data_IF_259256440269
#
_entry.id   IF_259256440269
#
_cell.length_a   1.000
_cell.length_b   1.000
_cell.length_c   1.000
_cell.angle_alpha   90.00
_cell.angle_beta   90.00
_cell.angle_gamma   90.00
#
_symmetry.space_group_name_H-M   'P 1'
#
loop_
_entity.id
_entity.type
_entity.pdbx_description
1 polymer ?
#
# COMPACT_ATOMS: atom_id res chain seq x y z
N UNK A 1 -10.26 -9.06 -20.10
CA UNK A 1 -9.56 -8.91 -18.94
C UNK A 1 -10.43 -7.91 -18.38
N UNK A 2 -10.61 -8.25 -17.04
CA UNK A 2 -12.11 -7.65 -16.48
C UNK A 2 -10.65 -6.84 -14.66
N UNK A 3 -10.94 -5.31 -14.38
CA UNK A 3 -10.14 -5.28 -13.62
C UNK A 3 -11.49 -4.52 -12.39
N UNK A 4 -10.83 -4.88 -11.43
CA UNK A 4 -11.47 -4.33 -9.41
C UNK A 4 -10.85 -3.41 -9.12
N UNK A 5 -11.62 -2.89 -8.25
CA UNK A 5 -10.73 -1.58 -7.85
C UNK A 5 -11.37 -1.56 -5.98
N UNK A 6 -10.34 -1.42 -4.93
CA UNK A 6 -10.84 -1.72 -3.54
C UNK A 6 -10.22 -0.31 -2.99
N UNK A 7 -11.28 0.74 -2.50
CA UNK A 7 -10.55 1.49 -1.40
C UNK A 7 -10.91 0.90 0.09
N UNK A 8 -9.78 1.42 0.74
CA UNK A 8 -9.87 1.02 2.28
C UNK A 8 -8.59 1.95 2.58
N UNK A 9 -8.48 2.32 3.88
CA UNK A 9 -7.44 2.85 5.04
C UNK A 9 -6.74 2.24 5.83
N UNK A 10 -6.28 3.06 6.52
CA UNK A 10 -5.20 2.44 7.45
C UNK A 10 -4.60 4.11 8.15
N UNK A 11 -5.06 3.57 9.87
CA UNK A 11 -4.49 4.46 10.63
C UNK A 11 -3.06 4.35 10.68
N UNK A 12 -2.10 4.87 10.93
CA UNK A 12 -0.76 4.89 11.52
C UNK A 12 0.36 6.04 11.31
N UNK A 13 1.20 6.00 12.99
CA UNK A 13 1.83 6.64 12.98
C UNK A 13 3.59 6.14 12.25
N UNK A 14 4.30 7.64 11.73
CA UNK A 14 5.52 7.47 11.30
C UNK A 14 6.53 8.60 11.31
N UNK A 15 7.99 8.31 11.24
CA UNK A 15 8.76 9.41 11.09
C UNK A 15 9.68 9.03 10.22
N UNK A 16 10.28 10.65 9.45
CA UNK A 16 10.94 10.43 8.36
C UNK A 16 12.45 11.25 9.13
N UNK A 17 13.39 10.85 8.66
CA UNK A 17 14.87 10.97 9.02
C UNK A 17 15.41 11.85 8.02
N UNK A 18 14.80 13.11 7.64
CA UNK A 18 15.94 14.11 6.25
C UNK A 18 16.93 15.05 6.58
N UNK A 19 17.56 15.24 5.89
CA UNK A 19 18.77 15.91 5.97
C UNK A 19 18.64 17.35 6.04
N UNK A 20 17.11 17.90 5.93
CA UNK A 20 17.13 18.91 6.38
C UNK A 20 16.14 19.16 7.31
N UNK A 21 15.57 20.56 7.83
CA UNK A 21 14.64 20.47 8.95
C UNK A 21 13.27 20.94 8.03
N UNK A 22 12.62 19.66 8.47
CA UNK A 22 10.47 19.43 8.38
C UNK A 22 10.15 19.33 9.49
N UNK A 23 8.42 19.51 9.32
CA UNK A 23 7.95 18.95 10.01
C UNK A 23 7.87 17.17 10.48
N UNK A 24 8.14 16.80 8.99
CA UNK A 24 8.38 15.24 9.27
C UNK A 24 9.00 14.24 9.46
N UNK A 25 10.25 15.63 10.56
CA UNK A 25 10.67 14.42 11.22
C UNK A 25 10.40 14.30 12.32
N UNK A 26 9.74 14.51 12.51
CA UNK A 26 9.12 14.30 13.69
C UNK A 26 7.68 13.29 13.82
N UNK A 27 7.24 12.42 15.36
CA UNK A 27 6.51 11.78 14.59
C UNK A 27 5.29 12.16 14.87
N UNK A 28 4.27 11.67 13.77
CA UNK A 28 2.94 11.74 13.60
C UNK A 28 2.56 11.00 13.08
N UNK A 29 1.08 11.41 12.77
CA UNK A 29 0.15 10.36 12.49
C UNK A 29 -0.77 10.80 11.18
N UNK A 30 -0.96 9.85 10.51
CA UNK A 30 -1.91 9.86 9.04
C UNK A 30 -2.79 8.73 8.83
N UNK A 31 -4.25 9.09 8.45
CA UNK A 31 -4.50 8.28 8.02
C UNK A 31 -4.47 8.25 6.35
N UNK A 32 -3.90 7.40 6.11
CA UNK A 32 -4.11 6.95 5.01
C UNK A 32 -4.44 6.06 3.87
N UNK A 33 -5.30 6.62 2.96
CA UNK A 33 -6.18 6.38 2.22
C UNK A 33 -5.74 5.44 1.31
N UNK A 34 -6.02 3.77 0.88
CA UNK A 34 -5.19 2.88 -0.83
C UNK A 34 -6.48 2.85 -1.17
N UNK A 35 -6.43 2.89 -2.83
CA UNK A 35 -6.81 2.31 -3.60
C UNK A 35 -6.02 1.05 -4.12
N UNK A 36 -6.42 -0.04 -4.86
CA UNK A 36 -6.05 -1.06 -5.11
C UNK A 36 -6.40 -1.50 -6.34
N UNK A 37 -5.67 -1.54 -7.60
CA UNK A 37 -6.88 -1.96 -8.47
C UNK A 37 -5.77 -3.38 -9.11
N UNK A 38 -6.43 -4.27 -9.04
CA UNK A 38 -6.25 -5.77 -9.82
C UNK A 38 -7.10 -6.55 -11.02
N UNK A 39 -6.86 -7.14 -12.00
CA UNK A 39 -7.44 -7.24 -13.09
C UNK A 39 -6.60 -9.00 -13.12
N UNK A 40 -7.89 -9.68 -13.77
CA UNK A 40 -7.66 -11.26 -14.35
C UNK A 40 -8.32 -11.47 -15.35
N UNK A 41 -8.00 -12.47 -16.14
CA UNK A 41 -8.12 -12.67 -17.54
C UNK A 41 -9.16 -13.96 -17.30
N UNK A 42 -9.13 -14.70 -16.32
CA UNK A 42 -10.26 -15.79 -15.92
C UNK A 42 -10.92 -15.39 -14.47
N UNK A 43 -12.43 -15.84 -14.19
CA UNK A 43 -12.51 -15.34 -12.53
C UNK A 43 -12.91 -16.39 -12.08
N UNK A 44 -12.62 -17.00 -10.97
CA UNK A 44 -12.64 -17.29 -10.01
C UNK A 44 -13.60 -17.44 -8.97
N UNK A 45 -14.85 -18.20 -8.91
CA UNK A 45 -16.14 -18.10 -7.89
C UNK A 45 -16.85 -16.38 -8.56
N UNK A 46 -16.13 -16.23 -9.73
CA UNK A 46 -17.35 -14.85 -10.62
C UNK A 46 -16.30 -13.69 -10.19
N UNK A 47 -15.23 -14.16 -9.49
CA UNK A 47 -14.19 -13.23 -9.08
C UNK A 47 -13.15 -12.60 -9.77
N UNK A 48 -12.70 -11.82 -9.89
CA UNK A 48 -10.87 -11.43 -9.58
C UNK A 48 -10.17 -11.47 -8.86
N UNK A 49 -10.47 -11.29 -8.00
CA UNK A 49 -9.88 -11.56 -6.47
C UNK A 49 -11.46 -10.84 -5.09
N UNK A 50 -11.07 -11.83 -3.70
CA UNK A 50 -11.65 -11.29 -2.86
C UNK A 50 -11.08 -10.18 -2.29
N UNK A 51 -12.10 -9.26 -1.87
CA UNK A 51 -11.74 -7.92 -2.08
C UNK A 51 -11.29 -7.88 0.06
N UNK A 52 -12.22 -8.99 0.31
CA UNK A 52 -11.03 -9.30 2.06
C UNK A 52 -9.87 -9.66 2.07
N UNK A 53 -8.96 -10.38 1.14
CA UNK A 53 -7.89 -10.77 1.06
C UNK A 53 -7.19 -9.31 0.54
N UNK A 54 -7.63 -8.50 -0.22
CA UNK A 54 -6.84 -7.34 -0.42
C UNK A 54 -6.95 -6.50 0.97
N UNK A 55 -8.24 -6.11 1.46
CA UNK A 55 -8.41 -5.45 2.82
C UNK A 55 -7.25 -6.03 3.78
N UNK A 56 -7.69 -7.33 3.96
CA UNK A 56 -6.24 -8.05 4.89
C UNK A 56 -5.31 -7.46 5.08
N UNK A 57 -4.62 -7.06 3.58
CA UNK A 57 -3.07 -6.59 3.54
C UNK A 57 -2.94 -5.47 4.18
N UNK A 58 -3.58 -4.80 3.75
CA UNK A 58 -3.72 -3.55 3.84
C UNK A 58 -3.94 -3.13 5.51
N UNK A 59 -4.39 -3.93 5.91
CA UNK A 59 -5.19 -4.60 7.57
C UNK A 59 -4.09 -4.37 8.75
N UNK A 60 -2.92 -5.14 8.18
CA UNK A 60 -1.75 -5.69 8.68
C UNK A 60 -0.76 -3.87 9.01
N UNK A 61 -1.23 -2.94 8.62
CA UNK A 61 -0.43 -1.29 8.95
C UNK A 61 -1.28 -0.39 9.90
N UNK A 62 -2.58 -1.29 9.85
CA UNK A 62 -3.35 -0.33 10.84
C UNK A 62 -2.98 -0.39 11.88
N UNK A 63 -3.30 0.83 12.62
CA UNK A 63 -3.01 0.88 14.50
C UNK A 63 -1.68 0.56 14.85
N UNK A 64 -0.91 1.30 13.98
CA UNK A 64 1.19 0.95 13.85
C UNK A 64 1.73 1.72 13.46
N UNK A 65 2.82 1.94 14.26
CA UNK A 65 3.87 2.72 13.83
C UNK A 65 4.69 2.07 12.32
N UNK A 66 4.68 2.46 11.73
CA UNK A 66 5.18 2.32 10.37
C UNK A 66 7.06 2.02 10.57
N UNK A 67 7.71 2.54 11.20
CA UNK A 67 8.72 2.79 11.31
C UNK A 67 9.45 1.33 12.40
N UNK A 68 8.23 0.67 12.77
CA UNK A 68 8.87 -0.04 14.04
C UNK A 68 8.71 -1.56 13.17
N UNK A 69 7.71 -1.76 11.64
CA UNK A 69 7.47 -2.30 11.06
C UNK A 69 8.58 -3.14 10.14
N UNK A 70 8.36 -4.48 10.07
CA UNK A 70 9.71 -5.16 9.73
C UNK A 70 10.29 -4.92 8.42
N UNK A 71 8.69 -4.36 7.43
CA UNK A 71 9.41 -3.68 6.03
C UNK A 71 9.93 -2.44 6.01
N UNK A 72 10.26 -2.04 6.92
CA UNK A 72 10.51 -0.39 6.91
C UNK A 72 12.32 -0.67 8.18
N UNK A 73 11.71 -1.31 8.98
CA UNK A 73 12.61 -1.19 10.39
C UNK A 73 14.19 -2.09 9.75
N UNK A 74 13.68 -3.35 9.33
CA UNK A 74 15.07 -3.88 9.27
C UNK A 74 15.36 -3.67 7.46
N UNK A 75 14.71 -3.22 6.58
CA UNK A 75 15.66 -2.69 5.57
C UNK A 75 15.95 -1.53 5.71
N UNK A 76 15.91 -0.56 6.47
CA UNK A 76 15.72 0.50 6.73
C UNK A 76 15.69 1.40 5.45
N UNK A 77 14.00 1.41 5.01
CA UNK A 77 13.15 1.94 3.96
C UNK A 77 12.50 2.89 4.54
N UNK A 78 12.66 4.34 4.34
CA UNK A 78 12.28 5.41 4.70
C UNK A 78 10.15 5.34 4.39
N UNK A 79 9.68 5.74 5.63
CA UNK A 79 8.12 5.37 5.55
C UNK A 79 7.35 6.14 5.05
N UNK A 80 7.94 7.04 3.20
CA UNK A 80 7.73 7.66 2.87
C UNK A 80 6.23 6.98 1.79
N UNK A 81 5.02 7.81 1.74
CA UNK A 81 3.94 7.75 1.06
C UNK A 81 4.67 6.64 -0.17
N UNK A 82 5.52 7.15 -1.07
CA UNK A 82 6.14 6.04 -1.98
C UNK A 82 6.88 4.50 -1.97
N UNK A 83 7.22 4.39 -0.64
CA UNK A 83 7.74 3.40 -0.64
C UNK A 83 6.81 2.37 0.22
N UNK A 84 5.35 3.06 1.14
CA UNK A 84 4.26 2.48 1.43
C UNK A 84 3.57 1.28 0.30
N UNK A 85 3.32 2.51 -0.93
CA UNK A 85 2.83 1.82 -2.27
C UNK A 85 3.75 1.12 -2.19
N UNK A 86 5.14 0.79 -2.27
CA UNK A 86 5.92 -0.14 -3.15
C UNK A 86 5.71 -1.41 -2.24
N UNK A 87 6.16 -1.42 -1.20
CA UNK A 87 5.64 -2.07 -0.06
C UNK A 87 4.07 -3.00 -0.01
N UNK A 88 3.23 -2.36 -0.15
CA UNK A 88 1.86 -2.90 -0.53
C UNK A 88 1.79 -3.54 -1.29
N UNK A 89 2.47 -2.90 -2.95
CA UNK A 89 1.73 -3.85 -3.96
C UNK A 89 3.08 -5.01 -4.05
N UNK A 90 3.86 -4.69 -3.60
CA UNK A 90 4.72 -6.47 -2.96
C UNK A 90 3.95 -7.18 -2.22
N UNK A 91 3.74 -7.15 -1.08
CA UNK A 91 2.61 -7.56 -0.51
C UNK A 91 1.29 -8.61 -0.92
N UNK A 92 0.48 -7.34 -2.03
CA UNK A 92 -0.52 -7.56 -2.13
C UNK A 92 -0.03 -8.68 -3.40
N UNK A 93 0.94 -8.59 -4.51
CA UNK A 93 1.15 -9.33 -5.51
C UNK A 93 1.56 -10.98 -4.44
N UNK A 94 2.07 -11.15 -3.92
CA UNK A 94 2.43 -12.55 -3.15
C UNK A 94 1.03 -13.06 -2.22
N UNK A 95 0.10 -12.50 -2.05
CA UNK A 95 -1.11 -12.73 -1.44
C UNK A 95 -2.09 -13.24 -2.75
N UNK A 96 -2.15 -12.17 -3.45
CA UNK A 96 -2.74 -12.36 -4.93
C UNK A 96 -2.90 -14.23 -5.75
N UNK A 97 -1.40 -14.16 -5.68
CA UNK A 97 -1.19 -15.50 -6.28
C UNK A 97 -0.94 -15.04 -8.26
N UNK A 98 -0.39 -16.06 -8.81
CA UNK A 98 -0.44 -15.62 -10.39
C UNK A 98 -1.44 -15.87 -11.09
N UNK A 99 -2.81 -16.01 -10.94
CA UNK A 99 -4.01 -15.67 -11.51
C UNK A 99 -4.20 -13.89 -11.71
N UNK A 100 -3.88 -13.38 -10.32
CA UNK A 100 -4.39 -11.78 -10.42
C UNK A 100 -3.15 -11.23 -11.06
N UNK A 101 -3.53 -9.84 -11.47
CA UNK A 101 -1.99 -8.75 -11.62
C UNK A 101 -2.93 -7.62 -10.50
N UNK A 102 -1.66 -7.36 -9.88
CA UNK A 102 -1.87 -6.23 -8.84
C UNK A 102 -1.45 -5.32 -10.25
N UNK A 103 -2.21 -4.32 -10.24
CA UNK A 103 -2.05 -3.02 -11.69
C UNK A 103 -1.41 -2.31 -10.91
N UNK A 104 -2.01 -1.29 -10.18
CA UNK A 104 -2.09 0.07 -9.45
C UNK A 104 -2.01 -0.04 -8.47
N UNK A 105 -1.16 0.75 -7.05
CA UNK A 105 -1.66 0.59 -5.22
C UNK A 105 -1.47 2.30 -5.61
N UNK A 106 -2.74 3.08 -5.11
CA UNK A 106 -2.31 4.14 -5.30
C UNK A 106 -2.23 4.56 -3.09
N UNK A 107 -1.33 5.47 -2.33
CA UNK A 107 -1.31 6.22 -1.05
C UNK A 107 -1.47 7.21 -0.68
N UNK A 108 -2.83 7.56 -0.24
CA UNK A 108 -2.81 8.85 -0.04
C UNK A 108 -2.37 8.88 1.55
N UNK A 109 -1.79 10.11 1.44
CA UNK A 109 -1.15 10.36 2.90
C UNK A 109 -1.91 11.97 3.70
N UNK A 110 -2.09 12.48 2.84
CA UNK A 110 -3.53 14.03 3.06
C UNK A 110 -4.47 13.76 1.71
N UNK A 111 -5.49 15.19 2.13
CA UNK A 111 -6.14 14.91 1.36
C UNK A 111 -5.41 15.32 -0.22
N UNK A 112 -4.45 16.36 -0.24
CA UNK A 112 -4.02 17.02 -1.43
C UNK A 112 -2.33 16.37 -1.94
N UNK A 113 -2.44 15.39 -1.15
CA UNK A 113 -1.20 14.01 -1.96
C UNK A 113 -1.49 12.83 -1.73
N UNK A 114 -0.86 12.41 -2.79
CA UNK A 114 -0.73 10.78 -2.85
C UNK A 114 0.43 10.15 -3.82
N UNK A 115 0.73 9.01 -3.53
CA UNK A 115 1.55 8.42 -4.49
C UNK A 115 0.81 7.29 -5.00
N UNK A 116 1.92 7.26 -6.34
CA UNK A 116 0.75 6.08 -7.37
C UNK A 116 1.88 4.94 -7.41
N UNK A 117 1.97 3.67 -6.93
CA UNK A 117 2.77 2.64 -8.01
C UNK A 117 2.16 2.07 -8.77
N UNK A 118 2.55 1.57 -9.87
CA UNK A 118 1.83 1.23 -11.47
C UNK A 118 2.88 -0.50 -11.44
N UNK A 119 2.25 -1.11 -12.07
CA UNK A 119 2.93 -2.24 -12.58
C UNK A 119 3.88 -1.42 -13.41
N UNK A 120 4.85 -2.44 -13.84
CA UNK A 120 6.03 -2.10 -15.08
C UNK A 120 5.72 -2.99 -16.20
N UNK A 121 5.61 -2.03 -17.03
CA UNK A 121 5.04 -2.58 -18.30
C UNK A 121 6.14 -3.93 -18.75
N UNK A 122 5.53 -5.12 -19.37
CA UNK A 122 6.60 -6.46 -19.18
C UNK A 122 6.74 -6.33 -20.98
#
# INVERSE_FOLDING_TARGET
MISVSLRCHFDAAHQLVLPYDSPCNRRHGHRYEVEITASADRLEHGMVVDFNLLRSVVDEFDHCDLNERPEFSVTGLATTAENIAIVLAHKLEAAVGERVSVDEVVVRETPRSLARWRRPPQ
#
